data_IF_659242285109
#
_entry.id   IF_659242285109
#
_cell.length_a   1.000
_cell.length_b   1.000
_cell.length_c   1.000
_cell.angle_alpha   90.00
_cell.angle_beta   90.00
_cell.angle_gamma   90.00
#
_symmetry.space_group_name_H-M   'P 1'
#
loop_
_entity.id
_entity.type
_entity.pdbx_description
1 polymer ?
#
# COMPACT_ATOMS: atom_id res chain seq x y z
N UNK A 1 -23.26 -14.21 -18.27
CA UNK A 1 -22.54 -14.64 -16.62
C UNK A 1 -20.78 -14.32 -16.96
N UNK A 2 -20.59 -14.52 -18.14
CA UNK A 2 -18.97 -14.62 -18.37
C UNK A 2 -18.15 -12.80 -18.74
N UNK A 3 -19.46 -12.35 -18.81
CA UNK A 3 -18.91 -10.51 -19.18
C UNK A 3 -19.13 -10.23 -17.71
N UNK A 4 -20.03 -10.38 -16.71
CA UNK A 4 -19.93 -10.03 -15.35
C UNK A 4 -18.63 -9.83 -14.49
N UNK A 5 -18.36 -11.44 -14.77
CA UNK A 5 -16.80 -11.95 -13.90
C UNK A 5 -16.14 -10.88 -14.39
N UNK A 6 -15.90 -10.71 -15.98
CA UNK A 6 -14.46 -10.18 -16.24
C UNK A 6 -14.36 -8.92 -15.60
N UNK A 7 -15.85 -8.10 -15.84
CA UNK A 7 -15.33 -6.85 -15.24
C UNK A 7 -15.57 -7.12 -13.82
N UNK A 8 -15.87 -7.88 -13.01
CA UNK A 8 -15.42 -7.95 -11.24
C UNK A 8 -13.54 -8.22 -11.17
N UNK A 9 -13.22 -8.95 -11.70
CA UNK A 9 -11.90 -9.15 -11.63
C UNK A 9 -11.07 -8.13 -12.24
N UNK A 10 -11.65 -7.37 -13.58
CA UNK A 10 -10.90 -6.51 -13.88
C UNK A 10 -10.89 -4.91 -13.29
N UNK A 11 -12.08 -4.90 -12.23
CA UNK A 11 -12.17 -3.75 -11.33
C UNK A 11 -11.19 -3.75 -9.75
N UNK A 12 -11.41 -5.28 -9.44
CA UNK A 12 -10.72 -5.80 -8.27
C UNK A 12 -8.96 -5.44 -8.94
N UNK A 13 -8.72 -5.75 -9.75
CA UNK A 13 -7.07 -5.35 -10.29
C UNK A 13 -7.06 -4.36 -10.46
N UNK A 14 -7.60 -3.53 -10.79
CA UNK A 14 -7.59 -1.50 -11.22
C UNK A 14 -7.49 -1.15 -9.76
N UNK A 15 -8.65 -1.44 -8.83
CA UNK A 15 -8.65 -1.23 -7.20
C UNK A 15 -7.03 -1.48 -6.80
N UNK A 16 -7.01 -2.86 -6.98
CA UNK A 16 -5.26 -3.32 -5.98
C UNK A 16 -4.24 -2.21 -6.55
N UNK A 17 -4.11 -2.18 -8.08
CA UNK A 17 -2.82 -1.80 -8.40
C UNK A 17 -3.55 0.17 -7.69
N UNK A 18 -4.47 0.61 -7.75
CA UNK A 18 -4.28 1.92 -7.30
C UNK A 18 -3.92 1.68 -5.48
N UNK A 19 -4.02 0.91 -4.89
CA UNK A 19 -3.95 0.69 -3.35
C UNK A 19 -2.06 0.38 -3.27
N UNK A 20 -1.69 0.00 -4.35
CA UNK A 20 -0.09 -0.57 -4.07
C UNK A 20 0.37 1.01 -4.38
N UNK A 21 -0.29 2.02 -6.11
CA UNK A 21 0.33 3.09 -5.67
C UNK A 21 0.48 4.63 -4.25
N UNK A 22 -0.94 3.96 -3.74
CA UNK A 22 -1.00 4.67 -2.23
C UNK A 22 0.10 4.21 -1.35
N UNK A 23 0.13 3.14 -1.25
CA UNK A 23 0.95 1.73 0.09
C UNK A 23 2.46 3.14 -0.32
N UNK A 24 3.03 2.57 -1.76
CA UNK A 24 4.05 3.53 -2.34
C UNK A 24 4.47 4.42 -2.05
N UNK A 25 3.45 5.20 -2.39
CA UNK A 25 3.35 7.07 -2.00
C UNK A 25 4.24 7.25 -0.57
N UNK A 26 2.77 6.52 0.83
CA UNK A 26 2.94 6.51 1.99
C UNK A 26 4.32 6.06 2.26
N UNK A 27 5.28 5.20 1.85
CA UNK A 27 6.10 4.56 2.41
C UNK A 27 7.46 5.35 1.87
N UNK A 28 7.21 5.92 0.67
CA UNK A 28 8.48 6.65 0.05
C UNK A 28 8.78 8.18 1.00
N UNK A 29 7.33 8.51 1.25
CA UNK A 29 7.53 10.13 2.32
C UNK A 29 7.78 9.34 3.56
N UNK A 30 7.62 8.40 4.13
CA UNK A 30 8.06 7.93 5.67
C UNK A 30 9.23 7.42 5.54
N UNK A 31 9.92 7.09 4.65
CA UNK A 31 11.35 6.25 4.90
C UNK A 31 12.44 7.64 4.36
N UNK A 32 11.81 8.65 3.87
CA UNK A 32 12.82 10.12 3.07
C UNK A 32 12.71 11.03 4.42
N UNK A 33 11.62 10.44 5.06
CA UNK A 33 10.69 12.12 6.00
C UNK A 33 10.43 13.39 6.06
N UNK A 34 11.45 13.87 4.98
CA UNK A 34 10.92 15.31 3.89
C UNK A 34 11.59 14.94 2.71
N UNK A 35 10.93 15.12 1.67
CA UNK A 35 11.00 14.92 0.23
C UNK A 35 10.35 15.92 -0.52
N UNK A 36 11.25 15.98 -1.56
CA UNK A 36 10.44 16.96 -2.91
C UNK A 36 9.92 16.39 -3.69
N UNK A 37 8.00 16.83 -4.31
CA UNK A 37 7.69 16.74 -5.12
C UNK A 37 8.91 15.63 -6.57
N UNK A 38 9.93 16.09 -6.81
CA UNK A 38 10.69 15.94 -8.03
C UNK A 38 11.50 14.70 -7.94
N UNK A 39 12.12 14.76 -6.09
CA UNK A 39 12.58 13.57 -6.08
C UNK A 39 11.36 12.01 -5.49
N UNK A 40 10.30 12.31 -5.42
CA UNK A 40 9.12 11.30 -5.50
C UNK A 40 8.80 11.09 -6.98
N UNK A 41 8.79 12.06 -7.71
CA UNK A 41 8.89 11.91 -9.53
C UNK A 41 9.54 10.63 -10.12
N UNK A 42 10.92 11.37 -9.70
CA UNK A 42 12.45 10.31 -10.00
C UNK A 42 12.09 9.24 -9.33
N UNK A 43 11.74 8.87 -8.21
CA UNK A 43 11.48 7.57 -7.84
C UNK A 43 10.58 6.37 -8.14
N UNK A 44 9.22 7.63 -8.48
CA UNK A 44 8.62 7.20 -9.47
C UNK A 44 8.32 6.63 -10.70
N UNK A 45 9.39 6.92 -11.23
CA UNK A 45 9.60 6.61 -12.82
C UNK A 45 10.78 5.48 -12.67
N UNK A 46 11.55 5.57 -12.06
CA UNK A 46 12.56 4.41 -11.48
C UNK A 46 11.36 2.93 -11.10
N UNK A 47 10.06 3.03 -10.59
CA UNK A 47 9.47 2.09 -10.22
C UNK A 47 8.92 1.91 -11.71
N UNK A 48 9.44 0.85 -12.67
CA UNK A 48 8.55 0.63 -13.76
C UNK A 48 7.12 -0.25 -13.77
N UNK A 49 7.08 -1.06 -12.81
CA UNK A 49 6.12 -1.95 -12.77
C UNK A 49 4.72 -1.13 -12.68
N UNK A 50 4.72 0.25 -11.30
CA UNK A 50 3.83 0.63 -10.76
C UNK A 50 3.78 2.17 -11.89
N UNK A 51 4.88 2.63 -12.65
CA UNK A 51 4.25 4.18 -13.48
C UNK A 51 4.26 3.55 -14.71
N UNK A 52 4.71 1.95 -15.24
CA UNK A 52 4.33 1.71 -16.71
C UNK A 52 4.76 2.79 -17.58
N UNK A 53 6.09 3.66 -16.90
CA UNK A 53 7.14 4.67 -17.56
C UNK A 53 6.05 6.12 -17.96
N UNK A 54 5.31 6.29 -16.30
CA UNK A 54 4.60 7.78 -16.53
C UNK A 54 5.00 8.70 -15.75
N UNK A 55 5.77 9.93 -16.04
CA UNK A 55 5.92 10.49 -14.62
C UNK A 55 5.17 10.89 -14.31
N UNK A 56 5.06 11.21 -12.59
CA UNK A 56 4.18 11.38 -11.68
C UNK A 56 4.32 12.88 -11.69
N UNK A 57 2.55 13.30 -12.20
CA UNK A 57 2.06 14.61 -12.11
C UNK A 57 1.65 15.11 -11.52
N UNK A 58 1.96 16.52 -11.05
CA UNK A 58 1.59 17.52 -9.63
C UNK A 58 0.08 17.48 -9.38
N UNK A 59 -0.84 16.99 -10.61
CA UNK A 59 -2.38 16.77 -10.24
C UNK A 59 -2.58 15.90 -9.91
N UNK A 60 -1.98 14.43 -10.56
CA UNK A 60 -1.82 13.38 -10.18
C UNK A 60 -1.53 13.12 -8.56
N UNK A 61 -0.14 13.41 -8.19
CA UNK A 61 -0.12 13.40 -6.66
C UNK A 61 -1.11 14.11 -5.56
N UNK A 62 -1.50 15.25 -6.11
CA UNK A 62 -2.65 15.98 -5.22
C UNK A 62 -3.96 15.20 -5.02
N UNK A 63 -4.48 14.47 -6.02
CA UNK A 63 -5.80 13.55 -5.94
C UNK A 63 -4.85 12.47 -4.95
N UNK A 64 -3.41 11.95 -5.21
CA UNK A 64 -3.56 11.01 -4.65
C UNK A 64 -3.23 11.46 -3.08
N UNK A 65 -2.62 12.52 -2.52
CA UNK A 65 -2.86 12.82 -1.56
C UNK A 65 -4.29 13.35 -0.62
N UNK A 66 -5.02 13.13 -1.52
CA UNK A 66 -6.65 13.04 -1.14
C UNK A 66 -7.09 12.19 -0.83
N UNK A 67 -7.01 11.04 -1.42
CA UNK A 67 -7.35 9.93 -1.44
C UNK A 67 -6.83 9.68 -0.57
N UNK A 68 -5.12 9.21 0.09
CA UNK A 68 -5.03 8.57 0.69
C UNK A 68 -5.53 9.41 2.16
N UNK A 69 -5.45 10.35 2.24
CA UNK A 69 -6.65 11.06 3.46
C UNK A 69 -7.47 10.53 3.73
N UNK A 70 -8.16 10.20 2.79
CA UNK A 70 -9.72 9.57 2.71
C UNK A 70 -9.96 8.35 3.65
N UNK A 71 -8.88 7.26 2.41
CA UNK A 71 -8.76 6.41 2.78
C UNK A 71 -8.13 5.70 4.12
N UNK A 72 -7.05 6.26 4.62
CA UNK A 72 -6.43 5.55 5.53
C UNK A 72 -6.27 7.07 6.45
N UNK A 73 -6.50 8.22 6.48
CA UNK A 73 -6.87 8.87 7.76
C UNK A 73 -4.98 9.85 7.56
N UNK A 74 -3.96 9.53 6.57
CA UNK A 74 -2.94 10.15 6.98
C UNK A 74 -2.80 11.57 6.44
N UNK A 75 -1.97 12.20 6.84
CA UNK A 75 -2.15 13.84 6.37
C UNK A 75 -0.22 14.20 5.76
N UNK A 76 -0.56 14.25 4.45
CA UNK A 76 0.83 14.76 3.70
C UNK A 76 0.74 16.14 3.63
N UNK A 77 1.29 16.80 4.68
CA UNK A 77 1.43 17.98 4.67
C UNK A 77 2.74 18.39 3.35
N UNK A 78 3.03 19.93 3.22
CA UNK A 78 4.27 20.26 2.32
C UNK A 78 4.58 21.87 3.64
N UNK A 79 5.83 21.14 3.95
CA UNK A 79 6.77 22.43 4.26
C UNK A 79 7.34 23.70 3.38
N UNK A 80 7.24 24.87 3.24
CA UNK A 80 7.02 25.61 1.86
C UNK A 80 8.52 26.40 2.01
N UNK A 81 9.10 26.69 3.55
CA UNK A 81 10.26 27.21 3.91
C UNK A 81 11.45 26.03 3.53
N UNK A 82 12.15 26.53 2.42
CA UNK A 82 13.35 25.62 2.27
C UNK A 82 12.99 24.78 1.48
N UNK A 83 11.73 25.05 0.72
CA UNK A 83 12.24 23.79 -0.89
C UNK A 83 10.92 22.96 -1.70
N UNK A 84 9.57 23.68 -0.53
CA UNK A 84 8.45 22.53 -0.94
C UNK A 84 8.71 20.94 -0.64
N UNK A 85 8.83 20.74 0.72
CA UNK A 85 9.53 19.03 1.10
C UNK A 85 8.02 18.53 1.39
N UNK A 86 7.54 17.54 1.27
CA UNK A 86 6.61 17.02 1.61
C UNK A 86 6.88 15.91 2.60
N UNK A 87 5.99 15.42 3.60
CA UNK A 87 6.09 15.40 5.29
C UNK A 87 4.49 14.68 5.73
N UNK A 88 5.05 13.10 6.17
CA UNK A 88 3.39 13.16 7.10
C UNK A 88 3.46 13.76 7.99
N UNK A 89 2.39 14.16 8.28
CA UNK A 89 2.37 15.32 9.30
C UNK A 89 2.39 14.33 11.18
N UNK A 90 1.70 13.69 11.15
CA UNK A 90 1.26 12.84 12.17
C UNK A 90 1.64 10.80 11.95
N UNK A 91 3.76 10.69 11.66
CA UNK A 91 3.66 9.15 11.47
C UNK A 91 3.27 8.58 12.75
N UNK A 92 3.18 8.74 13.76
CA UNK A 92 2.89 7.65 15.11
C UNK A 92 1.37 7.41 15.28
N UNK A 93 0.99 8.11 14.16
CA UNK A 93 -0.72 7.32 14.17
C UNK A 93 -0.84 6.18 13.46
N UNK A 94 0.42 6.14 12.54
CA UNK A 94 0.45 4.57 11.73
C UNK A 94 1.02 3.76 12.74
N UNK A 95 1.88 3.97 13.32
CA UNK A 95 2.03 2.92 14.38
C UNK A 95 1.96 2.78 15.25
N UNK A 96 0.81 3.32 16.13
CA UNK A 96 -0.17 3.31 16.89
C UNK A 96 -1.09 2.49 16.45
N UNK A 97 -2.11 2.32 15.30
CA UNK A 97 -2.23 1.49 14.45
C UNK A 97 -1.57 0.24 14.12
N UNK A 98 -1.64 -0.64 14.76
CA UNK A 98 -1.33 -2.21 14.42
C UNK A 98 -1.85 -2.45 13.08
N UNK A 99 -2.99 -2.40 12.62
CA UNK A 99 -3.82 -3.10 11.80
C UNK A 99 -3.34 -2.28 10.74
N UNK A 100 -3.16 -0.85 10.61
CA UNK A 100 -2.86 0.27 9.54
C UNK A 100 -0.96 -0.29 9.35
N UNK A 101 -0.49 -0.30 10.21
CA UNK A 101 0.90 -0.59 10.08
C UNK A 101 0.93 -2.18 9.46
N UNK A 102 0.69 -3.08 9.65
CA UNK A 102 0.78 -4.35 9.23
C UNK A 102 0.32 -4.24 7.85
N UNK A 103 -0.84 -3.80 7.27
CA UNK A 103 -1.09 -3.49 6.15
C UNK A 103 -0.24 -2.45 5.19
N UNK A 104 0.17 -1.41 5.77
CA UNK A 104 1.34 -0.38 5.03
C UNK A 104 2.63 -1.34 5.09
N UNK A 105 3.06 -1.82 5.98
CA UNK A 105 4.14 -2.73 5.57
C UNK A 105 4.29 -4.06 4.60
N UNK A 106 3.19 -4.41 5.07
CA UNK A 106 2.91 -5.53 3.91
C UNK A 106 2.89 -5.40 2.44
N UNK A 107 2.12 -4.45 2.17
CA UNK A 107 2.37 -3.84 0.76
C UNK A 107 3.48 -2.91 0.45
N UNK A 108 4.40 -2.59 1.26
CA UNK A 108 5.92 -1.83 1.28
C UNK A 108 6.85 -3.05 0.58
N UNK A 109 6.52 -4.07 1.34
CA UNK A 109 7.36 -5.15 1.59
C UNK A 109 7.09 -6.27 -0.48
N UNK A 110 6.42 -6.12 -0.13
CA UNK A 110 5.07 -6.33 -1.92
C UNK A 110 6.30 -5.76 -3.31
N UNK A 111 5.93 -4.57 -2.61
CA UNK A 111 6.46 -3.01 -3.51
C UNK A 111 7.83 -3.44 -3.68
N UNK A 112 8.92 -3.76 -2.55
CA UNK A 112 10.26 -4.13 -2.65
C UNK A 112 10.50 -5.01 -3.58
N UNK A 113 9.96 -6.19 -3.44
CA UNK A 113 9.72 -7.46 -4.42
C UNK A 113 9.78 -7.02 -5.80
N UNK A 114 9.11 -6.14 -5.54
CA UNK A 114 8.53 -5.83 -7.26
C UNK A 114 9.29 -4.83 -8.10
N UNK A 115 9.81 -4.02 -7.26
CA UNK A 115 10.97 -3.44 -7.42
C UNK A 115 12.51 -4.21 -8.01
N UNK A 116 12.73 -5.58 -7.49
CA UNK A 116 13.56 -6.17 -7.29
C UNK A 116 13.51 -7.39 -8.17
N UNK A 117 12.33 -7.63 -9.07
CA UNK A 117 11.77 -9.33 -9.50
C UNK A 117 13.55 -10.17 -10.23
N UNK A 118 14.35 -9.34 -10.58
CA UNK A 118 15.47 -10.13 -10.42
C UNK A 118 16.16 -11.00 -9.34
N UNK A 119 15.88 -10.74 -8.29
CA UNK A 119 16.14 -11.19 -6.99
C UNK A 119 15.03 -12.43 -6.25
N UNK A 120 13.59 -12.35 -7.14
CA UNK A 120 12.91 -13.07 -6.61
C UNK A 120 12.93 -14.45 -6.66
N UNK A 121 13.76 -15.32 -7.35
CA UNK A 121 14.11 -16.61 -6.86
C UNK A 121 14.90 -17.24 -5.83
N UNK A 122 15.15 -15.92 -5.08
CA UNK A 122 16.26 -15.53 -4.01
C UNK A 122 15.34 -15.64 -2.85
N UNK A 123 14.21 -15.00 -3.10
CA UNK A 123 13.56 -14.71 -1.94
C UNK A 123 12.71 -15.65 -1.32
N UNK A 124 12.93 -16.37 -0.40
CA UNK A 124 11.96 -16.99 -0.05
C UNK A 124 10.77 -16.81 0.90
N UNK A 125 9.22 -16.86 0.22
CA UNK A 125 8.27 -16.36 0.86
C UNK A 125 7.65 -17.66 1.51
N UNK A 126 7.66 -17.60 2.72
CA UNK A 126 7.01 -19.11 3.44
C UNK A 126 5.07 -18.59 3.32
N UNK A 127 4.67 -19.13 2.38
CA UNK A 127 3.40 -19.24 2.07
C UNK A 127 2.72 -20.11 3.58
N UNK A 128 2.17 -19.39 4.56
CA UNK A 128 1.76 -20.29 5.17
C UNK A 128 -0.02 -20.26 5.04
N UNK A 129 -0.57 -21.42 4.09
CA UNK A 129 -1.89 -21.40 3.36
C UNK A 129 -2.80 -21.55 4.59
N UNK A 130 -2.35 -22.30 5.77
CA UNK A 130 -3.51 -22.37 6.52
C UNK A 130 -4.37 -20.81 7.56
N UNK A 131 -3.55 -19.98 7.54
CA UNK A 131 -3.92 -18.72 8.34
C UNK A 131 -4.76 -17.84 7.18
N UNK A 132 -4.95 -18.00 6.02
CA UNK A 132 -5.55 -17.51 5.37
C UNK A 132 -6.73 -17.74 4.77
N UNK A 133 -7.16 -19.29 4.92
CA UNK A 133 -8.20 -20.18 4.90
C UNK A 133 -9.34 -20.14 5.98
N UNK A 134 -8.96 -19.84 6.76
CA UNK A 134 -9.29 -20.14 8.71
C UNK A 134 -9.86 -19.01 9.06
N UNK A 135 -8.93 -17.66 8.45
CA UNK A 135 -8.92 -16.33 8.91
C UNK A 135 -10.54 -15.73 9.33
N UNK A 136 -11.46 -16.35 7.72
CA UNK A 136 -13.02 -15.31 7.55
C UNK A 136 -13.94 -16.27 8.78
N UNK A 137 -13.31 -17.46 8.81
CA UNK A 137 -14.39 -18.50 9.41
C UNK A 137 -13.83 -18.16 10.95
N UNK A 138 -12.81 -17.36 11.58
CA UNK A 138 -12.38 -17.44 12.49
C UNK A 138 -12.88 -16.20 12.98
N UNK A 139 -12.81 -15.04 12.74
CA UNK A 139 -13.59 -13.32 11.93
C UNK A 139 -15.31 -13.73 12.40
N UNK A 140 -15.50 -14.77 11.86
CA UNK A 140 -16.97 -14.61 11.98
C UNK A 140 -17.41 -15.25 12.96
N UNK A 141 -16.89 -16.39 14.01
CA UNK A 141 -16.74 -16.96 15.03
C UNK A 141 -16.59 -16.14 16.08
N UNK A 142 -15.34 -15.22 15.79
CA UNK A 142 -15.72 -14.02 16.91
C UNK A 142 -16.93 -12.93 17.23
N UNK A 143 -17.24 -12.88 15.87
CA UNK A 143 -18.56 -11.85 15.97
C UNK A 143 -19.38 -12.19 16.42
N UNK A 144 -19.64 -13.56 16.14
CA UNK A 144 -20.91 -14.24 16.55
C UNK A 144 -20.58 -14.80 18.41
N UNK A 145 -19.33 -14.28 18.85
CA UNK A 145 -18.60 -14.84 20.25
C UNK A 145 -19.26 -16.85 19.75
N UNK A 146 -18.87 -17.66 19.08
CA UNK A 146 -18.76 -18.53 19.25
C UNK A 146 -17.59 -19.56 19.82
N UNK A 147 -17.39 -20.59 20.13
CA UNK A 147 -15.79 -21.23 20.28
C UNK A 147 -15.78 -22.06 19.23
N UNK A 148 -14.44 -21.75 18.88
CA UNK A 148 -13.77 -22.37 18.02
C UNK A 148 -13.17 -23.65 18.27
N UNK A 149 -12.91 -24.89 17.67
CA UNK A 149 -12.18 -26.10 17.64
C UNK A 149 -11.28 -25.87 16.98
N UNK A 150 -9.68 -26.03 17.81
CA UNK A 150 -8.75 -26.17 16.76
C UNK A 150 -8.50 -27.30 16.96
N UNK A 151 -7.72 -27.84 15.99
CA UNK A 151 -7.10 -29.26 15.82
C UNK A 151 -5.96 -29.11 14.98
N UNK A 152 -4.43 -29.28 15.72
CA UNK A 152 -3.12 -29.06 15.53
C UNK A 152 -2.09 -30.51 15.77
#
# INVERSE_FOLDING_TARGET
MRQVFRNFAAINNATMIQLQKYTWLIDTIRRAGRISLEDISDRWERNKELSDYKPLSRATFNRWKDAIFSQFGIIISCQRTGGYLYYIENPEDIDEDELKKWMLDSFAVSNLISENLSLKDRIIVNQIPSAREHFATLLEAMKENRVVTITY
#
